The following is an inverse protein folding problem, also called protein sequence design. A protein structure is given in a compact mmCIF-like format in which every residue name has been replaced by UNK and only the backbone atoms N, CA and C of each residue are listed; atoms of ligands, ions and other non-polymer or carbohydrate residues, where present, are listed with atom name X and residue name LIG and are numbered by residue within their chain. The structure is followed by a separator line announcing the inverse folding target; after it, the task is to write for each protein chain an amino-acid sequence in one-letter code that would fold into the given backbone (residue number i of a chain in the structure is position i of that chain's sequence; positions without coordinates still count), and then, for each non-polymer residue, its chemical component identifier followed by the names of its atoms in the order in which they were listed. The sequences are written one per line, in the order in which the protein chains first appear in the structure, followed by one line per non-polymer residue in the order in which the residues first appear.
data_IF_729913609568
#
_entry.id   IF_729913609568
#
_cell.length_a   1.000
_cell.length_b   1.000
_cell.length_c   1.000
_cell.angle_alpha   90.00
_cell.angle_beta   90.00
_cell.angle_gamma   90.00
#
_symmetry.space_group_name_H-M   'P 1'
#
loop_
_entity.id
_entity.type
_entity.pdbx_description
1 polymer ?
#
# COMPACT_ATOMS: atom_id res chain seq x y z
N UNK A 1 11.58 -14.36 -10.03
CA UNK A 1 12.41 -14.97 -10.38
C UNK A 1 12.66 -14.18 -12.04
N UNK A 2 13.27 -12.71 -12.31
CA UNK A 2 13.20 -11.81 -13.07
C UNK A 2 14.53 -10.86 -12.95
N UNK A 3 15.65 -11.24 -13.83
CA UNK A 3 16.54 -9.75 -13.38
C UNK A 3 16.68 -10.02 -15.22
N UNK A 4 17.30 -8.71 -15.70
CA UNK A 4 17.78 -8.12 -17.06
C UNK A 4 16.49 -7.39 -17.78
N UNK A 5 16.99 -5.87 -17.62
CA UNK A 5 16.67 -4.85 -18.29
C UNK A 5 17.27 -3.63 -17.60
N UNK A 6 18.89 -3.38 -17.42
CA UNK A 6 19.48 -2.20 -18.03
C UNK A 6 21.19 -2.78 -18.32
N UNK A 7 20.88 -1.02 -19.43
CA UNK A 7 22.43 -0.85 -19.63
C UNK A 7 22.51 -1.31 -21.24
N UNK A 8 21.76 -0.43 -21.95
CA UNK A 8 22.10 0.37 -23.34
C UNK A 8 22.46 1.82 -23.14
N UNK A 9 23.93 2.27 -22.59
CA UNK A 9 24.15 3.50 -22.70
C UNK A 9 24.80 3.80 -24.20
N UNK A 10 24.39 4.82 -24.62
CA UNK A 10 25.21 5.31 -26.02
C UNK A 10 26.04 6.13 -25.71
N UNK A 11 26.97 5.85 -25.64
CA UNK A 11 28.60 6.30 -25.22
C UNK A 11 29.20 7.14 -27.28
N UNK A 12 28.84 8.11 -26.88
CA UNK A 12 28.77 9.31 -27.88
C UNK A 12 28.91 9.26 -29.56
N UNK A 13 28.89 10.47 -29.83
CA UNK A 13 28.53 10.44 -31.68
C UNK A 13 29.68 11.16 -31.50
N UNK A 14 31.43 10.75 -32.13
CA UNK A 14 32.29 11.56 -32.44
C UNK A 14 32.15 11.59 -33.67
N UNK A 15 32.81 12.56 -34.41
CA UNK A 15 33.02 13.53 -35.80
C UNK A 15 34.84 13.26 -35.98
N UNK A 16 35.35 12.72 -36.50
CA UNK A 16 36.47 12.47 -36.84
C UNK A 16 36.87 12.77 -38.32
N UNK A 17 36.83 13.98 -38.80
CA UNK A 17 37.32 14.53 -39.94
C UNK A 17 36.27 13.56 -41.48
N UNK A 18 36.12 14.47 -42.15
CA UNK A 18 34.83 14.39 -43.22
C UNK A 18 34.61 12.89 -43.67
N UNK A 19 34.20 12.29 -43.09
CA UNK A 19 33.67 10.54 -42.93
C UNK A 19 33.25 10.55 -41.38
N UNK A 20 31.41 10.42 -41.74
CA UNK A 20 31.01 9.62 -40.75
C UNK A 20 31.13 8.30 -40.28
N UNK A 21 32.33 7.59 -39.17
CA UNK A 21 31.85 6.45 -38.70
C UNK A 21 31.16 6.18 -37.39
N UNK A 22 30.12 5.74 -37.35
CA UNK A 22 29.00 5.07 -36.49
C UNK A 22 29.95 4.02 -35.86
N UNK A 23 30.62 4.65 -34.58
CA UNK A 23 30.82 3.14 -33.60
C UNK A 23 29.86 2.65 -32.58
N UNK A 24 29.47 1.77 -32.34
CA UNK A 24 28.62 0.93 -31.18
C UNK A 24 29.49 -0.09 -30.87
N UNK A 25 29.74 0.03 -29.12
CA UNK A 25 29.92 -0.98 -28.58
C UNK A 25 28.99 -0.97 -27.51
N UNK A 26 28.78 -2.81 -27.22
CA UNK A 26 28.15 -3.32 -26.50
C UNK A 26 28.97 -3.95 -25.58
N UNK A 27 28.83 -3.92 -24.39
CA UNK A 27 29.68 -4.57 -23.33
C UNK A 27 28.91 -5.84 -22.67
N UNK A 28 28.70 -6.72 -22.63
CA UNK A 28 28.26 -7.97 -21.85
C UNK A 28 28.76 -8.15 -20.63
N UNK A 29 28.63 -8.10 -19.58
CA UNK A 29 29.22 -7.91 -18.56
C UNK A 29 29.59 -9.87 -18.22
N UNK A 30 29.47 -10.47 -19.22
CA UNK A 30 30.23 -12.00 -18.74
C UNK A 30 31.19 -12.67 -19.27
N UNK A 31 31.46 -12.00 -20.20
CA UNK A 31 32.75 -12.94 -21.06
C UNK A 31 34.20 -12.35 -21.22
N UNK A 32 35.04 -12.43 -20.75
CA UNK A 32 36.25 -12.28 -21.16
C UNK A 32 36.54 -12.68 -22.78
N UNK A 33 36.38 -11.54 -23.93
CA UNK A 33 36.51 -11.87 -25.40
C UNK A 33 36.78 -10.42 -26.13
N UNK A 34 37.45 -10.39 -26.92
CA UNK A 34 38.03 -9.26 -27.28
C UNK A 34 37.13 -8.56 -28.58
N UNK A 35 37.21 -7.04 -28.57
CA UNK A 35 36.42 -5.88 -29.32
C UNK A 35 36.35 -6.25 -30.33
N UNK A 36 35.01 -6.55 -31.57
CA UNK A 36 34.76 -6.74 -32.56
C UNK A 36 34.38 -5.87 -32.96
N UNK A 37 35.66 -5.09 -34.17
CA UNK A 37 35.44 -3.76 -34.48
C UNK A 37 35.33 -4.08 -36.16
N UNK A 38 34.12 -3.90 -36.61
CA UNK A 38 33.05 -3.96 -37.55
C UNK A 38 33.53 -2.55 -38.79
N UNK A 39 34.33 -2.63 -39.64
CA UNK A 39 34.65 -1.90 -40.58
C UNK A 39 33.68 -2.01 -41.18
N UNK A 40 32.53 -0.91 -41.48
CA UNK A 40 31.81 -0.73 -43.06
C UNK A 40 32.56 0.24 -43.89
N UNK A 41 32.87 -0.58 -45.13
CA UNK A 41 33.13 0.06 -45.92
C UNK A 41 32.40 0.80 -47.29
N UNK A 42 32.11 2.07 -47.27
CA UNK A 42 31.52 2.64 -48.50
C UNK A 42 30.51 1.76 -49.47
N UNK A 43 29.01 2.04 -49.24
CA UNK A 43 28.55 2.26 -50.69
C UNK A 43 26.87 3.54 -50.17
N UNK A 44 26.96 4.38 -50.32
CA UNK A 44 26.00 5.15 -49.48
C UNK A 44 24.62 4.87 -49.53
N UNK A 45 23.95 3.53 -50.87
CA UNK A 45 22.83 3.20 -51.11
C UNK A 45 22.77 2.21 -50.27
N UNK A 46 23.38 1.63 -49.40
CA UNK A 46 23.44 0.87 -48.35
C UNK A 46 22.99 1.50 -46.67
N UNK A 47 23.50 2.56 -46.58
CA UNK A 47 23.66 3.37 -45.40
C UNK A 47 21.60 3.97 -45.10
N UNK A 48 21.42 4.66 -46.78
CA UNK A 48 20.22 4.98 -46.82
C UNK A 48 18.95 4.12 -46.17
N UNK A 49 19.62 2.24 -46.81
CA UNK A 49 18.50 1.50 -46.72
C UNK A 49 18.76 0.96 -44.61
N UNK A 50 19.69 1.19 -44.50
CA UNK A 50 19.70 0.90 -42.52
C UNK A 50 19.60 2.14 -41.99
N UNK A 51 19.54 3.39 -42.44
CA UNK A 51 18.82 4.31 -41.88
C UNK A 51 17.02 4.50 -41.83
N UNK A 52 16.44 3.90 -43.00
CA UNK A 52 15.59 3.67 -43.11
C UNK A 52 14.60 2.60 -42.02
N UNK A 53 15.61 1.41 -42.37
CA UNK A 53 15.26 0.64 -41.25
C UNK A 53 15.15 0.84 -40.01
N UNK A 54 16.13 1.57 -39.48
CA UNK A 54 16.58 1.68 -38.40
C UNK A 54 15.67 2.97 -37.31
N UNK A 55 15.06 3.88 -38.67
CA UNK A 55 13.95 4.97 -38.51
C UNK A 55 12.79 4.39 -38.44
N UNK A 56 12.33 2.62 -38.78
CA UNK A 56 11.33 2.35 -38.79
C UNK A 56 11.11 1.41 -37.28
N UNK A 57 12.30 0.60 -37.15
CA UNK A 57 12.79 -0.11 -36.04
C UNK A 57 12.27 1.53 -34.80
N UNK A 58 12.94 2.11 -34.58
CA UNK A 58 12.98 3.58 -33.71
C UNK A 58 11.40 3.59 -33.36
N UNK A 59 10.74 4.17 -34.50
CA UNK A 59 9.18 3.92 -34.87
C UNK A 59 8.34 2.85 -33.95
N UNK A 60 8.95 1.60 -33.77
CA UNK A 60 8.94 0.30 -32.88
C UNK A 60 9.03 0.39 -31.77
N UNK A 61 9.83 0.74 -31.50
CA UNK A 61 10.43 1.36 -29.98
C UNK A 61 10.52 2.99 -29.68
N UNK A 62 9.23 2.94 -29.41
CA UNK A 62 8.23 4.17 -28.99
C UNK A 62 8.31 3.97 -27.41
N UNK A 63 9.00 3.48 -26.63
CA UNK A 63 9.05 3.66 -25.20
C UNK A 63 7.92 4.15 -24.46
N UNK A 64 6.85 3.04 -24.44
CA UNK A 64 5.68 3.41 -23.70
C UNK A 64 5.79 3.96 -22.52
N UNK A 65 5.64 5.36 -22.24
CA UNK A 65 6.02 6.34 -21.48
C UNK A 65 5.38 5.68 -20.49
N UNK A 66 5.08 4.99 -19.14
CA UNK A 66 4.34 4.82 -18.09
C UNK A 66 3.25 5.98 -18.09
N UNK A 67 1.95 5.61 -18.28
CA UNK A 67 0.80 6.57 -18.54
C UNK A 67 1.02 6.40 -16.62
N UNK A 68 1.55 7.59 -16.23
CA UNK A 68 1.82 7.60 -14.74
C UNK A 68 -0.30 7.97 -14.49
N UNK A 69 -0.97 6.61 -13.77
CA UNK A 69 -2.00 6.59 -13.71
C UNK A 69 -2.28 7.52 -12.42
N UNK A 70 -3.21 8.72 -12.40
CA UNK A 70 -3.01 9.99 -11.77
C UNK A 70 -4.30 9.51 -10.78
N UNK A 71 -3.72 8.20 -9.97
CA UNK A 71 -4.75 8.18 -8.87
C UNK A 71 -4.88 9.70 -8.11
N UNK A 72 -5.94 9.89 -7.61
CA UNK A 72 -6.92 11.29 -7.26
C UNK A 72 -6.27 11.18 -5.37
N UNK A 73 -7.19 11.33 -4.42
CA UNK A 73 -6.20 11.90 -3.31
C UNK A 73 -6.13 10.60 -2.84
N UNK A 74 -4.89 9.98 -2.50
CA UNK A 74 -4.19 9.03 -1.80
C UNK A 74 -4.19 9.36 -0.11
N UNK A 75 -5.04 8.08 0.56
CA UNK A 75 -4.34 8.73 2.15
C UNK A 75 -3.36 7.77 2.29
N UNK A 76 -2.56 7.68 3.63
CA UNK A 76 -2.13 7.03 4.12
C UNK A 76 -2.75 6.34 5.50
N UNK A 77 -3.24 5.37 5.68
CA UNK A 77 -3.64 5.00 7.19
C UNK A 77 -2.32 3.94 8.11
N UNK A 78 -2.27 4.14 9.23
CA UNK A 78 -1.33 3.44 10.01
C UNK A 78 -2.73 2.85 11.04
N UNK A 79 -3.07 1.12 10.23
CA UNK A 79 -4.11 0.66 10.77
C UNK A 79 -3.61 -0.58 12.57
N UNK A 80 -3.18 0.62 13.33
CA UNK A 80 -2.30 -0.07 14.81
C UNK A 80 -3.68 -1.17 15.34
N UNK A 81 -2.82 -1.72 16.23
CA UNK A 81 -3.96 -2.29 16.94
C UNK A 81 -4.49 -1.61 18.29
N UNK A 82 -4.13 -0.66 18.76
CA UNK A 82 -4.73 0.02 19.52
C UNK A 82 -5.47 1.01 18.92
N UNK A 83 -4.42 2.17 18.27
CA UNK A 83 -5.24 3.27 17.76
C UNK A 83 -4.32 3.35 16.64
N UNK A 84 -5.46 4.35 15.43
CA UNK A 84 -4.98 3.90 14.22
C UNK A 84 -4.49 4.97 14.10
N UNK A 85 -3.97 6.37 13.00
CA UNK A 85 -3.57 7.25 12.19
C UNK A 85 -3.75 7.47 10.69
N UNK A 86 -4.23 8.36 10.46
CA UNK A 86 -4.53 8.60 8.92
C UNK A 86 -3.83 10.27 8.64
N UNK A 87 -2.84 9.87 7.57
CA UNK A 87 -2.34 11.45 7.01
C UNK A 87 -2.43 11.01 5.52
N UNK A 88 -2.10 12.81 5.27
CA UNK A 88 -2.57 12.94 3.52
C UNK A 88 -1.07 13.92 3.12
N UNK A 89 -0.46 14.01 2.02
CA UNK A 89 0.89 14.13 1.54
C UNK A 89 -0.11 15.72 0.81
N UNK A 90 0.27 16.86 1.28
CA UNK A 90 -0.50 18.31 0.41
C UNK A 90 0.84 18.77 0.81
N UNK A 91 0.99 19.80 -0.67
CA UNK A 91 1.83 20.62 -1.05
C UNK A 91 3.72 20.28 -0.61
N UNK A 92 3.65 19.01 -0.82
CA UNK A 92 4.90 18.55 -0.55
C UNK A 92 5.15 17.77 0.52
N UNK A 93 4.28 18.22 1.70
CA UNK A 93 4.03 17.64 2.97
C UNK A 93 3.56 16.95 3.66
N UNK A 94 3.53 15.76 4.31
CA UNK A 94 2.75 15.18 5.23
C UNK A 94 2.40 15.68 6.39
N UNK A 95 0.54 15.86 6.17
CA UNK A 95 -0.39 16.31 7.14
C UNK A 95 -0.75 15.05 7.75
N UNK A 96 -0.71 14.96 9.64
CA UNK A 96 -1.33 14.12 10.30
C UNK A 96 -2.72 14.63 10.44
N UNK A 97 -3.92 14.19 10.28
CA UNK A 97 -5.07 14.48 10.27
C UNK A 97 -5.99 14.43 11.58
N UNK A 98 -6.12 15.29 11.86
CA UNK A 98 -6.71 15.44 13.65
C UNK A 98 -8.47 14.58 12.97
N UNK A 99 -8.95 14.18 14.46
CA UNK A 99 -10.21 13.59 14.29
C UNK A 99 -10.95 14.10 14.77
N UNK A 100 -12.48 14.35 14.96
CA UNK A 100 -13.31 14.99 15.42
C UNK A 100 -13.50 15.74 16.75
N UNK A 101 -12.57 14.71 17.58
CA UNK A 101 -12.03 15.38 18.84
C UNK A 101 -10.85 16.44 18.83
N UNK A 102 -10.14 16.34 17.68
CA UNK A 102 -8.72 17.23 17.91
C UNK A 102 -7.97 16.51 17.89
N UNK A 103 -8.32 15.02 18.39
CA UNK A 103 -6.64 14.28 18.16
C UNK A 103 -6.32 13.53 16.68
N UNK A 104 -5.01 13.02 16.88
CA UNK A 104 -3.86 12.87 15.84
C UNK A 104 -4.33 11.50 15.76
N UNK A 105 -4.63 10.68 16.36
CA UNK A 105 -4.81 9.30 16.56
C UNK A 105 -6.27 9.05 16.95
N UNK A 106 -6.81 8.31 16.58
CA UNK A 106 -8.13 6.96 16.91
C UNK A 106 -7.86 6.02 17.33
N UNK A 107 -8.25 5.78 18.72
CA UNK A 107 -8.50 4.37 19.69
C UNK A 107 -9.34 3.39 18.20
N UNK A 108 -8.47 2.60 17.85
CA UNK A 108 -9.16 1.04 17.11
C UNK A 108 -10.24 0.73 17.81
N UNK A 109 -11.49 0.99 18.54
CA UNK A 109 -12.47 0.78 19.15
C UNK A 109 -13.85 0.74 18.09
N UNK A 110 -14.43 -0.01 18.13
CA UNK A 110 -15.66 -0.36 17.36
C UNK A 110 -17.05 -0.95 18.51
N UNK A 111 -17.70 0.04 18.97
CA UNK A 111 -19.07 -0.50 19.98
C UNK A 111 -20.33 -0.31 19.35
N UNK A 112 -20.91 -1.30 19.64
CA UNK A 112 -22.19 -1.58 19.37
C UNK A 112 -23.38 -1.18 20.67
N UNK A 113 -23.80 -0.35 19.94
CA UNK A 113 -25.57 0.11 21.19
C UNK A 113 -26.39 -0.29 20.74
N UNK A 114 -28.01 -0.24 21.17
CA UNK A 114 -29.20 -0.49 20.65
C UNK A 114 -29.81 0.32 19.27
N UNK A 115 -28.78 1.66 19.50
CA UNK A 115 -29.02 2.67 18.72
C UNK A 115 -28.03 2.97 17.60
N UNK A 116 -26.80 2.71 17.70
CA UNK A 116 -26.04 3.53 16.55
C UNK A 116 -25.02 2.23 17.22
N UNK A 117 -24.02 2.26 15.92
CA UNK A 117 -22.42 2.24 16.16
C UNK A 117 -22.03 3.11 16.16
N UNK A 118 -20.51 2.98 17.54
CA UNK A 118 -19.57 3.73 18.09
C UNK A 118 -18.19 3.53 17.09
N UNK A 119 -17.71 4.15 16.92
CA UNK A 119 -16.38 4.04 16.35
C UNK A 119 -15.23 4.88 16.89
N UNK A 120 -14.05 4.86 17.36
CA UNK A 120 -13.04 5.90 18.40
C UNK A 120 -12.84 5.99 19.36
N UNK A 121 -12.82 7.08 19.66
CA UNK A 121 -13.44 7.79 21.35
C UNK A 121 -14.21 7.36 21.85
N UNK A 122 -15.31 7.53 20.80
CA UNK A 122 -16.81 7.37 21.26
C UNK A 122 -17.02 5.76 22.00
N UNK A 123 -16.26 4.84 21.08
CA UNK A 123 -16.06 3.66 21.65
C UNK A 123 -15.35 3.03 22.37
N UNK A 124 -13.97 3.90 23.02
CA UNK A 124 -13.61 3.39 24.33
C UNK A 124 -14.32 4.11 25.20
N UNK A 125 -14.45 5.45 25.33
CA UNK A 125 -15.31 6.25 26.51
C UNK A 125 -16.38 5.54 27.00
N UNK A 126 -17.03 4.29 26.07
CA UNK A 126 -18.11 3.81 26.59
C UNK A 126 -17.75 2.08 27.16
N UNK A 127 -16.51 1.63 26.80
CA UNK A 127 -15.85 0.78 26.89
C UNK A 127 -16.47 0.13 28.59
N UNK A 128 -16.28 0.94 29.61
CA UNK A 128 -16.48 0.58 31.09
C UNK A 128 -17.77 0.32 31.46
N UNK A 129 -18.98 1.06 30.74
CA UNK A 129 -20.74 0.74 31.01
C UNK A 129 -20.86 -0.58 29.88
N UNK A 130 -20.11 -0.82 28.60
CA UNK A 130 -20.70 -1.79 27.60
C UNK A 130 -19.58 -2.54 27.33
N UNK A 131 -19.13 -3.28 28.00
CA UNK A 131 -17.60 -4.05 27.61
C UNK A 131 -17.86 -5.03 26.85
N UNK A 132 -19.02 -6.14 26.86
CA UNK A 132 -19.03 -6.91 26.41
C UNK A 132 -19.07 -6.74 24.83
N UNK A 133 -19.83 -5.51 24.23
CA UNK A 133 -20.19 -5.35 23.10
C UNK A 133 -19.40 -4.17 22.12
N UNK A 134 -17.85 -3.89 23.16
CA UNK A 134 -16.97 -3.23 22.76
C UNK A 134 -15.77 -4.11 21.95
N UNK A 135 -15.43 -3.88 21.06
CA UNK A 135 -14.42 -4.62 20.59
C UNK A 135 -13.59 -3.95 20.32
N UNK A 136 -12.32 -4.33 20.65
CA UNK A 136 -10.83 -3.43 20.52
C UNK A 136 -9.82 -4.89 20.13
N UNK A 137 -8.51 -4.61 19.87
CA UNK A 137 -7.83 -5.62 19.31
C UNK A 137 -8.02 -6.36 18.28
N UNK A 138 -8.92 -6.18 17.27
CA UNK A 138 -9.25 -6.94 16.43
C UNK A 138 -8.23 -7.53 15.08
N UNK A 139 -7.25 -6.15 15.39
CA UNK A 139 -5.81 -6.53 14.89
C UNK A 139 -4.81 -8.10 15.13
N UNK A 140 -4.81 -8.51 16.25
CA UNK A 140 -4.85 -9.47 16.77
C UNK A 140 -5.25 -10.77 16.33
N UNK A 141 -6.77 -11.02 15.84
CA UNK A 141 -7.00 -11.96 15.01
C UNK A 141 -6.95 -11.59 13.95
N UNK A 142 -6.90 -10.65 13.11
CA UNK A 142 -7.13 -10.81 11.51
C UNK A 142 -6.45 -11.78 10.82
N UNK A 143 -6.64 -12.17 10.23
CA UNK A 143 -5.76 -13.18 8.75
C UNK A 143 -5.47 -14.64 9.54
N UNK A 144 -5.83 -14.81 11.16
CA UNK A 144 -5.56 -15.76 11.82
C UNK A 144 -6.59 -17.17 11.52
N UNK A 145 -6.20 -18.18 12.28
CA UNK A 145 -6.96 -19.47 12.54
C UNK A 145 -7.70 -19.75 14.14
N UNK A 146 -8.63 -19.80 14.47
CA UNK A 146 -9.48 -19.93 15.25
C UNK A 146 -8.53 -20.63 16.60
N UNK A 147 -8.30 -21.96 15.64
CA UNK A 147 -7.11 -22.71 16.71
C UNK A 147 -5.65 -22.51 17.25
N UNK A 148 -4.91 -21.54 16.57
CA UNK A 148 -3.74 -20.44 16.72
C UNK A 148 -3.89 -20.30 18.35
N UNK A 149 -2.35 -20.61 18.83
CA UNK A 149 -2.05 -20.00 20.21
C UNK A 149 -2.25 -18.99 20.80
N UNK A 150 -1.98 -18.10 19.70
CA UNK A 150 -2.10 -16.49 20.36
C UNK A 150 -3.41 -16.08 19.91
N UNK A 151 -3.97 -16.61 19.30
CA UNK A 151 -5.40 -16.57 19.84
C UNK A 151 -6.48 -16.84 20.72
N UNK A 152 -6.11 -18.17 20.80
CA UNK A 152 -6.48 -18.80 22.35
C UNK A 152 -5.69 -18.22 23.61
N UNK A 153 -4.80 -17.43 23.90
CA UNK A 153 -4.35 -16.65 24.34
C UNK A 153 -4.73 -15.38 24.66
N UNK A 154 -5.66 -14.88 23.64
CA UNK A 154 -6.02 -13.31 23.73
C UNK A 154 -7.29 -13.81 24.23
N UNK A 155 -7.99 -14.35 23.33
CA UNK A 155 -9.24 -14.63 23.92
C UNK A 155 -9.25 -15.15 25.39
N UNK A 156 -8.30 -14.76 26.19
CA UNK A 156 -8.83 -15.24 27.31
C UNK A 156 -9.05 -13.69 28.53
N UNK A 157 -8.54 -12.77 27.21
CA UNK A 157 -8.15 -11.20 28.49
C UNK A 157 -9.42 -10.83 27.87
N UNK A 158 -10.30 -11.02 26.57
CA UNK A 158 -11.52 -10.07 25.60
C UNK A 158 -12.68 -10.28 26.76
N UNK A 159 -13.19 -9.46 26.90
CA UNK A 159 -14.39 -8.78 27.55
C UNK A 159 -15.66 -9.53 26.57
N UNK A 160 -15.71 -9.55 25.17
CA UNK A 160 -16.16 -10.01 23.95
C UNK A 160 -16.44 -11.40 23.80
N UNK A 161 -17.47 -12.16 23.37
CA UNK A 161 -16.82 -13.33 22.98
C UNK A 161 -16.57 -13.82 21.68
N UNK A 162 -15.64 -14.42 20.93
CA UNK A 162 -15.07 -14.99 19.90
C UNK A 162 -15.45 -16.18 19.39
N UNK A 163 -16.45 -16.71 18.45
CA UNK A 163 -16.49 -17.96 17.82
C UNK A 163 -15.48 -18.41 16.86
N UNK A 164 -16.08 -19.70 16.92
CA UNK A 164 -15.17 -20.34 15.68
C UNK A 164 -16.06 -20.42 14.46
N UNK A 165 -15.61 -19.76 13.25
CA UNK A 165 -16.50 -20.41 12.08
C UNK A 165 -15.85 -20.77 10.70
N UNK A 166 -15.95 -21.68 10.67
CA UNK A 166 -14.97 -22.76 9.65
C UNK A 166 -13.41 -22.85 9.79
N UNK A 167 -13.38 -22.62 10.71
CA UNK A 167 -11.58 -21.93 11.71
C UNK A 167 -11.42 -21.29 11.72
N UNK A 168 -11.89 -20.10 11.74
CA UNK A 168 -11.56 -18.63 11.49
C UNK A 168 -12.26 -18.05 12.76
N UNK A 169 -11.93 -17.27 13.44
CA UNK A 169 -12.24 -16.25 14.63
C UNK A 169 -13.32 -15.56 13.81
N UNK A 170 -14.33 -15.41 14.81
CA UNK A 170 -15.18 -14.09 14.35
C UNK A 170 -15.91 -13.22 16.10
N UNK A 171 -15.96 -12.32 15.83
CA UNK A 171 -16.61 -11.16 17.10
C UNK A 171 -17.92 -11.82 17.26
N UNK A 172 -18.57 -12.25 18.22
CA UNK A 172 -20.05 -12.56 18.67
C UNK A 172 -20.06 -11.36 19.56
N UNK A 173 -21.15 -10.21 18.94
CA UNK A 173 -21.88 -9.21 20.22
C UNK A 173 -22.88 -9.24 19.50
N UNK A 174 -24.10 -9.03 21.05
CA UNK A 174 -25.04 -8.97 20.48
C UNK A 174 -25.61 -7.40 20.37
N UNK A 175 -26.20 -6.91 19.04
CA UNK A 175 -26.78 -5.76 19.03
C UNK A 175 -28.32 -5.50 18.36
N UNK A 176 -28.86 -5.09 19.00
CA UNK A 176 -30.55 -4.73 19.57
C UNK A 176 -30.98 -6.10 19.96
N UNK A 177 -30.34 -6.72 20.66
CA UNK A 177 -30.79 -8.19 21.16
C UNK A 177 -30.78 -9.30 20.42
N UNK A 178 -30.03 -9.04 19.34
CA UNK A 178 -29.76 -10.70 18.36
C UNK A 178 -28.48 -10.41 18.47
N UNK A 179 -27.32 -11.47 18.60
CA UNK A 179 -26.59 -12.27 18.26
C UNK A 179 -26.25 -11.70 17.07
N UNK A 180 -24.80 -10.89 16.96
CA UNK A 180 -24.22 -10.76 14.94
C UNK A 180 -22.76 -11.03 15.71
N UNK A 181 -22.36 -11.54 14.10
CA UNK A 181 -21.17 -12.18 13.90
C UNK A 181 -20.03 -11.38 13.19
N UNK A 182 -19.35 -10.89 13.46
CA UNK A 182 -18.31 -10.03 12.15
C UNK A 182 -16.91 -10.64 12.18
N UNK A 183 -16.60 -10.31 11.06
CA UNK A 183 -14.98 -11.06 10.82
C UNK A 183 -14.23 -9.70 11.34
N UNK A 184 -13.08 -10.38 12.01
CA UNK A 184 -12.25 -9.09 12.43
C UNK A 184 -11.66 -8.57 11.16
N UNK A 185 -11.59 -8.42 9.98
CA UNK A 185 -12.01 -7.64 8.52
C UNK A 185 -12.72 -6.94 8.64
N UNK A 186 -14.01 -6.68 9.05
CA UNK A 186 -15.36 -6.28 9.06
C UNK A 186 -15.12 -5.27 10.14
N UNK A 187 -14.54 -5.52 11.37
CA UNK A 187 -14.25 -5.00 12.61
C UNK A 187 -12.94 -3.86 12.24
N UNK A 188 -12.46 -4.10 11.65
CA UNK A 188 -11.27 -3.42 11.01
C UNK A 188 -11.53 -2.39 9.93
N UNK A 189 -12.55 -3.10 8.79
CA UNK A 189 -12.73 -1.61 8.51
C UNK A 189 -13.47 -1.27 8.65
N UNK A 190 -14.66 -1.01 9.79
CA UNK A 190 -15.14 -0.18 10.39
C UNK A 190 -14.36 1.14 11.20
N UNK A 191 -12.81 0.85 11.63
CA UNK A 191 -12.17 1.53 11.91
C UNK A 191 -11.44 2.33 10.63
N UNK A 192 -11.43 1.54 9.39
CA UNK A 192 -10.98 1.99 8.12
C UNK A 192 -11.92 3.05 7.41
N UNK A 193 -13.07 2.83 8.00
CA UNK A 193 -13.93 3.33 7.50
C UNK A 193 -13.97 4.87 8.38
N UNK A 194 -13.90 4.71 9.89
CA UNK A 194 -13.56 6.23 10.33
C UNK A 194 -12.17 7.05 10.04
N UNK A 195 -11.36 6.44 9.75
CA UNK A 195 -9.82 6.76 9.09
C UNK A 195 -10.39 7.70 7.89
N UNK A 196 -11.14 6.81 6.95
CA UNK A 196 -11.42 8.03 5.46
C UNK A 196 -12.53 9.18 6.10
N UNK A 197 -13.60 8.61 6.40
CA UNK A 197 -14.55 10.18 7.29
C UNK A 197 -13.50 11.03 7.82
N UNK A 198 -12.94 10.94 8.48
CA UNK A 198 -12.15 11.81 9.17
C UNK A 198 -10.96 12.52 8.10
N UNK A 199 -10.26 11.96 6.81
CA UNK A 199 -9.82 12.52 5.69
C UNK A 199 -10.35 13.16 4.94
N UNK A 200 -11.49 12.99 4.55
CA UNK A 200 -12.70 13.26 3.60
C UNK A 200 -13.15 14.79 4.72
N UNK A 201 -13.58 14.69 5.65
CA UNK A 201 -13.65 15.91 6.35
C UNK A 201 -12.94 17.17 6.55
N UNK A 202 -11.64 16.46 6.65
CA UNK A 202 -10.58 17.48 6.29
C UNK A 202 -10.40 18.23 5.11
N UNK A 203 -10.38 17.22 4.31
CA UNK A 203 -10.27 17.32 2.71
C UNK A 203 -11.12 17.95 1.76
N UNK A 204 -12.82 18.06 2.33
CA UNK A 204 -13.88 18.77 1.64
C UNK A 204 -13.87 17.57 0.46
N UNK A 205 -14.05 16.34 0.32
CA UNK A 205 -13.92 15.81 -1.10
C UNK A 205 -14.19 14.26 -0.63
N UNK A 206 -14.89 13.39 -1.47
CA UNK A 206 -13.94 12.13 -1.39
C UNK A 206 -12.76 11.20 -1.61
N UNK A 207 -12.66 10.26 -0.48
CA UNK A 207 -11.23 9.93 -0.84
C UNK A 207 -11.35 8.49 -1.01
N UNK A 208 -10.88 7.88 -2.00
CA UNK A 208 -11.16 6.33 -2.59
C UNK A 208 -9.75 5.72 -2.82
N UNK A 209 -8.68 6.22 -2.31
CA UNK A 209 -7.46 5.47 -2.47
C UNK A 209 -6.22 5.37 -1.57
N UNK A 210 -6.49 4.19 -1.09
CA UNK A 210 -4.79 4.64 0.62
C UNK A 210 -4.09 3.78 0.34
N UNK A 211 -2.45 3.73 1.14
CA UNK A 211 -1.79 2.94 1.53
C UNK A 211 -2.13 2.34 2.76
N UNK A 212 -2.04 1.28 3.44
CA UNK A 212 -1.87 0.94 4.75
C UNK A 212 -1.15 0.08 5.38
N UNK A 213 -0.51 0.55 6.63
CA UNK A 213 0.31 -0.16 7.16
C UNK A 213 0.11 -1.56 7.87
N UNK A 214 0.97 -2.77 8.23
CA UNK A 214 1.17 -3.98 8.70
C UNK A 214 2.25 -4.03 9.38
N UNK A 215 2.28 -5.12 10.79
CA UNK A 215 3.59 -5.09 10.95
C UNK A 215 4.32 -6.02 10.24
N UNK A 216 5.76 -6.14 10.31
CA UNK A 216 6.41 -6.60 8.79
C UNK A 216 6.39 -8.11 9.09
N UNK A 217 6.22 -8.52 10.59
CA UNK A 217 6.07 -10.08 10.41
C UNK A 217 4.63 -10.95 10.11
N UNK A 218 3.50 -10.04 9.41
CA UNK A 218 2.35 -10.02 8.90
C UNK A 218 2.46 -11.09 7.93
N UNK A 219 2.24 -12.27 7.38
CA UNK A 219 1.99 -13.15 6.87
C UNK A 219 0.94 -12.81 5.56
N UNK A 220 1.12 -13.90 4.27
CA UNK A 220 0.19 -13.43 2.94
C UNK A 220 -1.25 -13.28 3.61
N UNK A 221 -1.32 -14.25 4.66
CA UNK A 221 -3.04 -14.50 5.01
C UNK A 221 -3.66 -12.80 5.98
N UNK A 222 -2.82 -12.38 6.22
CA UNK A 222 -3.52 -11.56 7.31
C UNK A 222 -2.74 -10.23 6.73
N UNK A 223 -1.88 -10.05 5.78
CA UNK A 223 -1.98 -8.94 4.96
C UNK A 223 -3.14 -8.88 3.74
N UNK A 224 -3.79 -9.88 3.05
CA UNK A 224 -5.16 -9.96 2.29
C UNK A 224 -5.95 -9.58 3.30
N UNK A 225 -6.39 -10.40 4.30
CA UNK A 225 -7.31 -9.75 5.42
C UNK A 225 -7.70 -8.44 5.64
N UNK A 226 -6.09 -7.96 5.80
CA UNK A 226 -5.97 -6.25 5.98
C UNK A 226 -6.60 -5.59 4.89
N UNK A 227 -6.10 -6.10 4.03
CA UNK A 227 -6.58 -5.34 2.20
C UNK A 227 -8.41 -5.77 2.15
N UNK A 228 -9.11 -7.07 2.54
CA UNK A 228 -9.92 -7.10 2.51
C UNK A 228 -10.79 -5.85 3.17
N UNK A 229 -10.27 -5.85 4.60
CA UNK A 229 -11.05 -4.58 5.44
C UNK A 229 -10.76 -3.65 5.06
N UNK A 230 -9.38 -3.02 4.12
CA UNK A 230 -10.11 -1.49 3.42
C UNK A 230 -10.92 -1.73 2.38
N UNK A 231 -11.39 -2.88 1.22
CA UNK A 231 -12.12 -2.77 -0.02
C UNK A 231 -13.52 -2.95 0.68
N UNK A 232 -13.55 -3.39 2.28
CA UNK A 232 -14.86 -3.43 2.86
C UNK A 232 -15.43 -1.65 3.39
N UNK A 233 -14.17 -0.83 3.79
CA UNK A 233 -14.56 0.70 3.90
C UNK A 233 -14.32 1.56 2.28
N UNK A 234 -14.69 0.56 1.61
CA UNK A 234 -14.75 1.39 0.39
C UNK A 234 -13.39 2.12 -0.03
N UNK A 235 -12.49 1.82 0.09
CA UNK A 235 -11.03 2.32 -0.49
C UNK A 235 -10.38 1.01 -1.29
N UNK A 236 -9.66 1.36 -2.62
CA UNK A 236 -8.51 0.69 -3.19
C UNK A 236 -7.42 1.13 -2.64
N UNK A 237 -6.97 -0.19 -1.87
CA UNK A 237 -6.02 -0.51 -0.96
C UNK A 237 -4.60 -0.47 -2.56
N UNK A 238 -4.20 0.75 -2.54
CA UNK A 238 -2.70 0.61 -3.80
C UNK A 238 -1.81 -0.26 -3.24
N UNK A 239 -1.16 -0.27 -1.88
CA UNK A 239 -0.35 -1.08 -1.61
C UNK A 239 -0.34 -1.34 -0.14
N UNK A 240 -0.06 -2.30 0.79
CA UNK A 240 0.66 -2.64 1.68
C UNK A 240 2.02 -2.38 2.59
N UNK A 241 2.14 -1.94 3.25
CA UNK A 241 3.41 -1.61 3.78
C UNK A 241 3.72 -1.79 5.05
N UNK A 242 5.24 -1.81 5.26
CA UNK A 242 5.27 -2.44 6.51
C UNK A 242 5.30 -1.23 7.81
N UNK A 243 4.95 -1.24 8.13
CA UNK A 243 5.46 0.08 9.26
C UNK A 243 6.92 0.49 9.73
N UNK A 244 7.42 -0.67 9.89
CA UNK A 244 9.09 -0.20 9.95
C UNK A 244 9.48 0.55 8.57
N UNK A 245 8.93 -0.27 7.38
CA UNK A 245 9.19 0.87 6.34
C UNK A 245 8.81 1.89 6.22
N UNK A 246 7.26 2.28 6.54
CA UNK A 246 6.65 3.67 6.38
C UNK A 246 7.54 4.18 7.18
N UNK A 247 7.99 4.00 8.34
CA UNK A 247 8.20 4.86 9.62
C UNK A 247 9.78 5.38 8.99
N UNK A 248 10.76 4.52 8.06
CA UNK A 248 11.63 4.77 7.74
C UNK A 248 11.76 6.02 6.51
N UNK A 249 10.67 5.44 5.67
CA UNK A 249 10.60 6.58 4.86
C UNK A 249 10.05 7.88 5.37
N UNK A 250 9.14 7.98 6.45
CA UNK A 250 9.18 9.44 7.05
C UNK A 250 10.06 10.56 7.60
N UNK A 251 11.17 9.34 7.98
CA UNK A 251 12.09 9.98 8.34
C UNK A 251 13.32 10.18 7.27
N UNK A 252 13.11 9.62 6.24
CA UNK A 252 13.77 10.40 5.07
C UNK A 252 13.31 11.80 4.83
N UNK A 253 11.94 11.75 4.25
CA UNK A 253 11.44 12.33 4.07
C UNK A 253 11.56 14.18 4.36
N UNK A 254 11.73 13.97 5.77
CA UNK A 254 12.44 15.31 6.44
C UNK A 254 13.30 15.35 6.09
N UNK A 255 14.41 14.94 5.87
CA UNK A 255 15.97 15.43 5.66
C UNK A 255 16.09 16.28 4.38
N UNK A 256 15.00 16.42 3.82
CA UNK A 256 15.11 17.29 2.51
C UNK A 256 14.80 18.37 2.46
N UNK A 257 14.29 18.89 3.39
CA UNK A 257 14.43 20.32 3.84
C UNK A 257 15.54 21.19 4.56
#
# INVERSE_FOLDING_TARGET
MTPYLDCLEVISLGFLTNNVTLIISAHCPSQIGHPYIFIMHRKASLLALFALIFTLFISSYTVKADEQESYGTVIGIDLGTTYSCVAVQKNGRVEIIANDQGHRITPSYVAFTDDERLIGDAAKNQYSANPKRTVFDAKRLIGRRFDDKEVQQDMKHFPFDVVNKNGAPQIKVAVKGEDRIFTPEEISGMVLTKMKETAEAYLGKPVTHAVVTVPAYFNDAQRQATKDAGTIAGLKILRIVNEPTAAAIAYGLDKND
#
